data_IF_428312959017
#
_entry.id   IF_428312959017
#
_cell.length_a   1.000
_cell.length_b   1.000
_cell.length_c   1.000
_cell.angle_alpha   90.00
_cell.angle_beta   90.00
_cell.angle_gamma   90.00
#
_symmetry.space_group_name_H-M   'P 1'
#
loop_
_entity.id
_entity.type
_entity.pdbx_description
1 polymer ?
#
# COMPACT_ATOMS: atom_id res chain seq x y z
N UNK A 1 -17.24 10.51 9.04
CA UNK A 1 -15.97 10.13 8.96
C UNK A 1 -14.95 9.97 7.70
N UNK A 2 -13.84 10.72 7.91
CA UNK A 2 -12.89 10.89 6.41
C UNK A 2 -12.06 9.44 6.95
N UNK A 3 -12.09 8.25 6.24
CA UNK A 3 -11.41 7.41 5.76
C UNK A 3 -9.66 7.69 5.27
N UNK A 4 -8.88 7.95 5.30
CA UNK A 4 -7.35 7.71 3.83
C UNK A 4 -6.91 6.28 4.29
N UNK A 5 -6.32 5.59 2.98
CA UNK A 5 -6.17 4.59 2.97
C UNK A 5 -4.96 4.46 1.89
N UNK A 6 -3.84 4.51 2.02
CA UNK A 6 -2.62 4.29 1.73
C UNK A 6 -2.80 3.11 0.09
N UNK A 7 -2.63 3.27 -0.66
CA UNK A 7 -1.97 1.99 -1.70
C UNK A 7 -0.83 1.15 -1.79
N UNK A 8 0.00 1.55 -1.69
CA UNK A 8 1.05 0.41 -2.18
C UNK A 8 1.17 -0.74 -1.06
N UNK A 9 0.90 -1.82 -0.83
CA UNK A 9 0.78 -3.05 0.38
C UNK A 9 -0.16 -2.60 0.92
N UNK A 10 -0.78 -1.95 0.48
CA UNK A 10 -2.39 -2.21 1.33
C UNK A 10 -3.76 -2.34 0.92
N UNK A 11 -4.00 -1.61 -0.96
CA UNK A 11 -4.66 -1.96 -1.56
C UNK A 11 -3.89 -2.74 -2.71
N UNK A 12 -2.56 -2.23 -3.29
CA UNK A 12 -1.68 -2.81 -4.22
C UNK A 12 -0.95 -3.15 -4.03
N UNK A 13 -0.56 -4.63 -4.51
CA UNK A 13 0.80 -5.56 -3.94
C UNK A 13 2.24 -5.27 -4.94
N UNK A 14 2.62 -4.45 -4.31
CA UNK A 14 3.91 -4.21 -4.98
C UNK A 14 5.03 -5.12 -4.40
N UNK A 15 4.74 -5.32 -3.11
CA UNK A 15 6.01 -6.85 -2.72
C UNK A 15 5.67 -7.90 -3.86
N UNK A 16 4.48 -8.53 -3.80
CA UNK A 16 4.94 -9.11 -4.96
C UNK A 16 5.35 -9.01 -6.76
N UNK A 17 5.16 -7.76 -6.83
CA UNK A 17 6.02 -6.76 -8.03
C UNK A 17 7.50 -6.78 -7.95
N UNK A 18 8.08 -6.91 -6.45
CA UNK A 18 9.27 -6.87 -6.40
C UNK A 18 9.55 -7.97 -6.53
N UNK A 19 9.13 -9.59 -6.25
CA UNK A 19 9.52 -10.89 -6.28
C UNK A 19 8.98 -11.19 -7.78
N UNK A 20 8.56 -10.96 -8.51
CA UNK A 20 8.01 -10.79 -10.12
C UNK A 20 9.41 -10.49 -10.82
N UNK A 21 9.65 -8.99 -10.36
CA UNK A 21 11.02 -8.57 -10.96
C UNK A 21 12.19 -9.08 -10.83
N UNK A 22 12.28 -9.47 -9.61
CA UNK A 22 13.68 -10.27 -8.97
C UNK A 22 13.57 -11.61 -9.85
N UNK A 23 12.96 -12.61 -9.78
CA UNK A 23 12.94 -13.35 -10.41
C UNK A 23 12.82 -13.30 -11.94
N UNK A 24 12.37 -12.49 -13.12
CA UNK A 24 12.34 -11.92 -14.14
C UNK A 24 14.36 -11.86 -14.27
N UNK A 25 14.47 -10.68 -13.45
CA UNK A 25 16.13 -10.51 -13.97
C UNK A 25 17.32 -11.26 -13.18
N UNK A 26 16.67 -12.20 -12.33
CA UNK A 26 17.87 -13.02 -11.57
C UNK A 26 17.31 -14.47 -12.02
N UNK A 27 16.02 -14.91 -12.72
CA UNK A 27 15.90 -16.55 -12.13
C UNK A 27 16.07 -16.90 -11.42
N UNK A 28 15.66 -16.14 -9.73
CA UNK A 28 15.68 -16.96 -8.74
C UNK A 28 14.35 -16.17 -7.91
N UNK A 29 13.45 -16.82 -7.35
CA UNK A 29 12.29 -16.94 -6.56
C UNK A 29 12.41 -16.18 -5.14
N UNK A 30 12.01 -15.54 -4.22
CA UNK A 30 11.83 -15.78 -3.04
C UNK A 30 10.12 -15.17 -2.65
N UNK A 31 9.91 -15.86 -1.46
CA UNK A 31 7.90 -15.83 -0.96
C UNK A 31 7.97 -14.95 -0.12
N UNK A 32 6.57 -14.32 -0.07
CA UNK A 32 6.34 -13.42 1.28
C UNK A 32 7.15 -13.87 2.51
N UNK A 33 6.77 -14.77 2.29
CA UNK A 33 7.48 -15.69 3.85
C UNK A 33 9.29 -15.25 4.69
N UNK A 34 10.06 -15.08 3.35
CA UNK A 34 11.02 -14.71 3.34
C UNK A 34 11.50 -13.41 4.09
N UNK A 35 10.33 -12.92 3.57
CA UNK A 35 10.40 -11.03 3.87
C UNK A 35 10.01 -10.53 5.53
N UNK A 36 9.44 -11.39 5.62
CA UNK A 36 9.08 -11.30 7.61
C UNK A 36 10.03 -10.17 8.53
N UNK A 37 9.78 -9.53 8.56
CA UNK A 37 10.38 -7.99 9.10
C UNK A 37 11.35 -7.69 8.68
N UNK A 38 11.75 -7.77 7.38
CA UNK A 38 12.51 -7.07 6.22
C UNK A 38 11.72 -6.73 4.96
N UNK A 39 12.74 -6.09 4.00
CA UNK A 39 12.56 -6.12 2.48
C UNK A 39 13.52 -6.72 1.91
N UNK A 40 12.98 -7.00 0.49
CA UNK A 40 13.71 -7.57 -0.54
C UNK A 40 15.36 -7.46 -0.47
N UNK A 41 15.32 -5.96 -0.97
CA UNK A 41 16.86 -5.72 -1.00
C UNK A 41 17.51 -6.06 0.24
N UNK A 42 17.18 -6.39 1.31
CA UNK A 42 18.24 -6.55 2.54
C UNK A 42 18.39 -8.30 2.51
N UNK A 43 18.00 -9.12 1.45
CA UNK A 43 17.81 -10.25 1.89
C UNK A 43 19.20 -11.01 0.40
N UNK A 44 18.75 -10.34 -0.49
CA UNK A 44 19.35 -10.52 -2.00
C UNK A 44 20.91 -10.41 -1.89
N UNK A 45 21.70 -10.99 -2.20
CA UNK A 45 23.14 -10.49 -2.77
C UNK A 45 23.72 -9.08 -2.71
N UNK A 46 24.88 -9.11 -1.86
CA UNK A 46 25.24 -7.57 -2.06
C UNK A 46 25.17 -6.42 -3.62
N UNK A 47 25.74 -7.35 -4.35
CA UNK A 47 25.60 -7.06 -5.83
C UNK A 47 24.33 -6.06 -6.72
N UNK A 48 23.06 -7.16 -5.87
CA UNK A 48 21.86 -7.13 -6.81
C UNK A 48 21.01 -5.81 -5.57
N UNK A 49 21.27 -5.38 -4.17
CA UNK A 49 20.53 -4.76 -3.92
C UNK A 49 19.94 -3.15 -4.46
N UNK A 50 21.10 -2.74 -4.77
CA UNK A 50 20.68 -1.37 -5.98
C UNK A 50 19.98 -1.50 -6.88
N UNK A 51 20.13 -2.40 -8.01
CA UNK A 51 19.02 -2.84 -8.80
C UNK A 51 17.65 -3.23 -8.09
N UNK A 52 17.36 -4.13 -7.28
CA UNK A 52 16.09 -4.38 -6.19
C UNK A 52 15.82 -2.96 -5.71
N UNK A 53 16.74 -1.63 -5.58
CA UNK A 53 16.37 -0.78 -4.89
C UNK A 53 15.40 0.29 -5.77
N UNK A 54 15.56 0.11 -6.84
CA UNK A 54 15.94 1.28 -8.14
C UNK A 54 14.77 0.40 -9.09
N UNK A 55 14.07 -0.66 -8.54
CA UNK A 55 12.72 -1.46 -9.88
C UNK A 55 11.62 -0.10 -9.67
N UNK A 56 11.40 0.49 -8.40
CA UNK A 56 10.22 1.48 -8.12
C UNK A 56 10.18 2.90 -8.74
N UNK A 57 11.75 2.96 -9.79
CA UNK A 57 12.38 4.09 -9.97
C UNK A 57 11.97 3.62 -11.94
N UNK A 58 11.55 2.52 -11.68
CA UNK A 58 11.90 2.05 -13.68
C UNK A 58 10.02 2.35 -14.13
N UNK A 59 9.92 2.54 -14.91
CA UNK A 59 8.76 2.60 -15.82
C UNK A 59 7.54 1.30 -16.23
N UNK A 60 6.83 0.81 -15.90
CA UNK A 60 5.85 0.05 -15.44
C UNK A 60 6.17 -0.91 -14.39
N UNK A 61 6.65 -0.16 -13.38
CA UNK A 61 6.97 -0.72 -11.83
C UNK A 61 5.32 -1.03 -11.45
N UNK A 62 4.68 0.28 -11.68
CA UNK A 62 3.61 0.26 -10.67
C UNK A 62 2.29 -0.04 -11.81
N UNK A 63 2.55 -0.38 -13.12
CA UNK A 63 1.93 -0.77 -14.05
C UNK A 63 0.92 -2.59 -13.36
N UNK A 64 -0.45 -2.92 -13.43
CA UNK A 64 -0.87 -4.03 -13.19
C UNK A 64 -0.32 -4.55 -12.06
N UNK A 65 -0.35 -4.13 -11.22
CA UNK A 65 -0.20 -4.51 -9.61
C UNK A 65 -1.14 -5.32 -9.61
N UNK A 66 -0.91 -6.49 -8.69
CA UNK A 66 -2.04 -7.36 -8.29
C UNK A 66 -2.44 -6.68 -7.59
N UNK A 67 -4.18 -6.60 -7.41
CA UNK A 67 -4.94 -6.26 -5.81
C UNK A 67 -4.96 -7.38 -4.56
N UNK A 68 -4.90 -6.48 -3.79
CA UNK A 68 -4.86 -7.14 -2.31
C UNK A 68 -6.21 -7.75 -2.10
N UNK A 69 -6.33 -8.72 -1.55
CA UNK A 69 -7.49 -9.67 -1.73
C UNK A 69 -8.52 -8.89 -0.49
N UNK A 70 -9.57 -9.25 -1.25
CA UNK A 70 -10.87 -8.74 -0.32
C UNK A 70 -10.89 -6.97 -0.44
N UNK A 71 -10.26 -6.30 -0.85
CA UNK A 71 -9.65 -4.80 -0.72
C UNK A 71 -10.76 -4.09 -1.28
N UNK A 72 -10.85 -4.78 -2.75
CA UNK A 72 -12.32 -4.05 -3.46
C UNK A 72 -13.40 -4.33 -2.88
N UNK A 73 -13.85 -4.95 -2.33
CA UNK A 73 -15.39 -5.47 -1.78
C UNK A 73 -15.86 -4.60 -0.55
N UNK A 74 -14.39 -4.36 0.32
CA UNK A 74 -14.59 -3.67 1.48
C UNK A 74 -14.01 -2.38 1.60
N UNK A 75 -13.25 -1.69 0.81
CA UNK A 75 -13.36 -0.55 0.61
C UNK A 75 -14.97 0.05 0.01
N UNK A 76 -15.41 -0.35 -0.99
CA UNK A 76 -16.64 -0.02 -1.66
C UNK A 76 -17.51 -0.23 -0.77
N UNK A 77 -17.77 -0.79 0.44
CA UNK A 77 -18.46 -0.84 1.47
C UNK A 77 -18.18 0.16 2.42
N UNK A 78 -17.20 0.46 2.70
CA UNK A 78 -16.92 1.38 3.16
C UNK A 78 -17.25 3.39 2.68
N UNK A 79 -17.24 2.82 1.38
CA UNK A 79 -16.82 4.11 0.34
C UNK A 79 -18.17 4.19 0.53
N UNK A 80 -19.69 3.22 0.52
CA UNK A 80 -20.94 3.70 0.93
C UNK A 80 -21.69 4.09 2.16
N UNK A 81 -20.81 4.11 3.16
CA UNK A 81 -21.27 4.37 4.82
C UNK A 81 -19.95 6.07 4.98
N UNK A 82 -19.19 5.81 4.83
CA UNK A 82 -17.88 6.99 5.15
C UNK A 82 -17.60 8.30 3.62
N UNK A 83 -16.59 8.93 4.28
CA UNK A 83 -16.00 9.73 3.18
C UNK A 83 -14.45 8.58 2.68
N UNK A 84 -14.77 7.81 1.66
CA UNK A 84 -13.17 7.67 1.41
C UNK A 84 -12.14 8.03 0.28
N UNK A 85 -10.97 8.54 1.05
CA UNK A 85 -9.52 8.58 -0.02
C UNK A 85 -8.69 7.96 0.02
N UNK A 86 -8.16 7.61 -1.40
CA UNK A 86 -6.37 6.97 -1.38
C UNK A 86 -5.91 7.96 -1.23
N UNK A 87 -4.76 7.58 -0.57
CA UNK A 87 -3.94 8.78 -0.15
C UNK A 87 -2.44 8.32 -0.37
N UNK A 88 -1.68 7.91 -1.50
CA UNK A 88 -0.18 7.52 -1.95
C UNK A 88 0.47 8.64 -1.94
N UNK A 89 1.87 7.82 -1.42
CA UNK A 89 3.00 8.90 -1.66
C UNK A 89 3.83 9.16 -2.88
N UNK A 90 3.26 8.65 -3.83
CA UNK A 90 3.21 8.60 -5.57
C UNK A 90 4.54 10.09 -5.94
N UNK A 91 4.41 10.82 -5.22
CA UNK A 91 5.88 12.18 -5.68
C UNK A 91 7.26 11.53 -5.53
N UNK A 92 7.22 10.40 -4.70
CA UNK A 92 8.71 9.80 -4.73
C UNK A 92 8.99 8.82 -5.64
N UNK A 93 8.38 8.44 -6.92
CA UNK A 93 8.31 7.82 -7.95
C UNK A 93 7.67 8.36 -9.37
N UNK A 94 8.09 9.85 -9.77
CA UNK A 94 7.25 10.11 -10.75
C UNK A 94 7.00 9.67 -11.65
N UNK A 95 7.27 7.81 -12.31
CA UNK A 95 6.74 7.32 -13.21
C UNK A 95 5.70 6.69 -13.03
N UNK A 96 5.04 6.98 -11.62
CA UNK A 96 4.21 6.26 -10.79
C UNK A 96 2.79 6.89 -11.33
N UNK A 97 2.63 7.98 -11.00
CA UNK A 97 1.42 8.66 -11.63
C UNK A 97 0.49 8.26 -12.52
N UNK A 98 1.01 7.87 -13.72
CA UNK A 98 0.01 7.43 -14.69
C UNK A 98 -0.91 6.13 -14.34
N UNK A 99 0.38 4.84 -14.15
CA UNK A 99 0.36 3.75 -13.57
C UNK A 99 -0.84 3.52 -12.48
N UNK A 100 -0.44 4.85 -11.41
CA UNK A 100 -1.26 4.24 -10.10
C UNK A 100 -2.71 4.83 -10.61
N UNK A 101 -3.18 6.25 -11.52
CA UNK A 101 -4.25 6.35 -11.85
C UNK A 101 -5.12 6.03 -12.38
N UNK A 102 -4.75 5.17 -13.73
CA UNK A 102 -5.14 3.57 -14.47
C UNK A 102 -5.51 3.17 -13.62
N UNK A 103 -4.56 2.57 -13.10
CA UNK A 103 -4.99 0.95 -11.67
C UNK A 103 -6.16 1.52 -11.07
N UNK A 104 -6.00 2.26 -10.45
CA UNK A 104 -7.03 3.05 -9.26
C UNK A 104 -8.66 3.21 -10.35
N UNK A 105 -8.46 3.55 -11.75
CA UNK A 105 -9.87 3.79 -12.81
C UNK A 105 -10.33 1.96 -13.18
N UNK A 106 -9.21 1.30 -13.41
CA UNK A 106 -9.53 -0.19 -13.43
C UNK A 106 -10.37 -0.57 -11.80
N UNK A 107 -9.37 -0.78 -10.80
CA UNK A 107 -9.61 -1.56 -9.77
C UNK A 107 -10.58 -1.06 -8.90
N UNK A 108 -10.29 0.23 -8.52
CA UNK A 108 -11.61 0.70 -7.61
C UNK A 108 -12.23 2.20 -8.51
N UNK A 109 -13.04 2.08 -9.36
CA UNK A 109 -13.49 3.09 -10.14
C UNK A 109 -14.65 3.67 -9.46
N UNK A 110 -15.36 3.01 -8.05
CA UNK A 110 -16.13 3.89 -7.24
C UNK A 110 -15.55 5.09 -6.66
N UNK A 111 -14.30 5.19 -6.68
CA UNK A 111 -13.37 6.43 -5.82
C UNK A 111 -13.03 6.97 -6.89
N UNK A 112 -14.51 7.98 -6.55
CA UNK A 112 -13.89 9.14 -7.57
C UNK A 112 -12.69 9.97 -7.16
N UNK A 113 -12.69 10.83 -8.75
CA UNK A 113 -11.18 10.97 -8.99
C UNK A 113 -10.46 12.34 -7.97
N UNK A 114 -12.20 12.97 -7.50
CA UNK A 114 -11.57 14.45 -6.18
C UNK A 114 -10.66 13.23 -4.65
N UNK A 115 -10.92 12.38 -4.79
CA UNK A 115 -10.96 11.39 -3.38
C UNK A 115 -9.35 10.67 -3.84
N UNK A 116 -8.67 11.01 -4.62
CA UNK A 116 -7.22 10.59 -4.81
C UNK A 116 -6.29 11.22 -4.82
N UNK A 117 -5.65 11.20 -3.97
CA UNK A 117 -4.52 12.34 -3.53
C UNK A 117 -2.77 11.43 -3.32
N UNK A 118 -2.53 11.74 -4.71
CA UNK A 118 -0.77 11.81 -4.22
C UNK A 118 -0.17 12.81 -4.25
N UNK A 119 0.59 12.26 -3.24
CA UNK A 119 1.11 13.63 -2.12
C UNK A 119 2.55 12.85 -2.02
N UNK A 120 3.55 13.87 -1.19
CA UNK A 120 5.10 13.55 -1.14
C UNK A 120 5.03 12.88 0.82
N UNK A 121 4.40 14.18 1.22
CA UNK A 121 4.05 14.06 2.91
C UNK A 121 2.65 13.89 3.07
N UNK A 122 2.72 12.60 4.49
CA UNK A 122 1.58 12.42 4.62
C UNK A 122 0.71 13.30 5.45
N UNK A 123 1.60 13.95 6.15
CA UNK A 123 1.45 14.67 7.78
C UNK A 123 0.29 15.99 7.34
N UNK A 124 0.47 16.64 6.17
CA UNK A 124 -0.20 16.92 5.71
C UNK A 124 -1.88 16.84 5.38
N UNK A 125 -2.14 15.32 5.65
CA UNK A 125 -3.25 14.92 5.12
C UNK A 125 -4.62 15.34 6.55
N UNK A 126 -5.44 15.34 6.23
CA UNK A 126 -7.09 15.19 7.13
C UNK A 126 -8.09 14.59 7.07
N UNK A 127 -7.66 13.92 8.29
CA UNK A 127 -8.88 12.73 7.94
C UNK A 127 -8.84 11.79 9.44
N UNK A 128 -10.01 11.27 9.76
CA UNK A 128 -10.43 11.02 10.96
C UNK A 128 -9.69 9.63 10.81
N UNK A 129 -9.11 8.99 10.36
CA UNK A 129 -8.58 7.40 10.29
C UNK A 129 -7.78 6.99 9.05
N UNK A 130 -6.06 7.00 9.52
CA UNK A 130 -5.46 6.84 8.42
C UNK A 130 -5.00 4.97 8.05
N UNK A 131 -5.17 4.91 7.43
CA UNK A 131 -4.97 3.25 6.93
C UNK A 131 -3.44 3.23 6.65
N UNK A 132 -2.53 2.32 6.57
CA UNK A 132 -0.90 2.44 6.16
C UNK A 132 -0.30 1.27 6.67
N UNK A 133 0.75 1.02 6.31
CA UNK A 133 1.89 0.20 6.00
C UNK A 133 2.55 0.07 6.78
N UNK A 134 3.23 1.34 6.93
CA UNK A 134 4.23 2.48 7.22
C UNK A 134 4.20 3.38 8.46
N UNK A 135 4.89 2.82 9.54
CA UNK A 135 5.06 3.53 10.88
C UNK A 135 5.02 5.52 10.59
N UNK A 136 6.04 5.42 9.30
CA UNK A 136 6.81 7.06 9.48
C UNK A 136 5.51 8.06 9.16
N UNK A 137 4.28 7.33 8.33
CA UNK A 137 3.35 7.86 7.65
C UNK A 137 2.54 7.88 9.27
N UNK A 138 1.90 7.06 9.75
CA UNK A 138 0.91 6.60 11.21
C UNK A 138 1.61 7.60 12.11
N UNK A 139 2.72 7.56 12.39
CA UNK A 139 3.35 8.57 13.28
C UNK A 139 2.91 10.05 13.44
N UNK A 140 2.90 10.23 12.20
CA UNK A 140 2.44 11.96 11.90
C UNK A 140 1.32 11.97 11.92
N UNK A 141 0.02 11.20 11.68
CA UNK A 141 -1.09 11.82 11.50
C UNK A 141 -1.53 12.01 12.45
N UNK A 142 -2.53 12.58 12.70
CA UNK A 142 -3.41 13.72 13.83
C UNK A 142 -5.36 12.44 13.66
N UNK A 143 -4.74 11.60 14.11
CA UNK A 143 -6.12 10.99 14.12
C UNK A 143 -6.27 9.02 14.43
N UNK A 144 -7.20 8.61 14.26
CA UNK A 144 -7.08 7.41 13.92
C UNK A 144 -6.46 6.72 13.23
N UNK A 145 -5.43 5.64 13.50
CA UNK A 145 -4.22 4.94 12.80
C UNK A 145 -4.33 3.51 13.19
N UNK A 146 -4.00 3.04 12.06
CA UNK A 146 -4.46 1.86 11.64
C UNK A 146 -3.57 0.88 10.90
N UNK A 147 -2.47 0.52 11.15
CA UNK A 147 -1.39 -0.25 10.67
C UNK A 147 -1.70 -1.83 9.88
N UNK A 148 -1.74 -1.53 8.55
CA UNK A 148 -2.15 -2.81 7.73
C UNK A 148 -0.89 -3.40 8.11
N UNK A 149 -1.08 -4.98 7.82
CA UNK A 149 0.07 -5.66 7.72
C UNK A 149 0.49 -6.01 6.50
N UNK A 150 1.71 -6.12 6.79
CA UNK A 150 3.20 -6.06 5.40
C UNK A 150 4.03 -6.95 6.14
N UNK A 151 4.75 -7.76 5.47
CA UNK A 151 6.27 -8.35 6.34
C UNK A 151 6.82 -7.52 6.53
N UNK A 152 7.58 -6.62 6.39
CA UNK A 152 8.59 -6.01 6.96
C UNK A 152 8.01 -5.17 8.09
N UNK A 153 6.49 -4.60 8.48
CA UNK A 153 6.10 -4.30 10.28
C UNK A 153 5.46 -5.47 11.16
N UNK A 154 6.01 -6.55 10.98
CA UNK A 154 5.12 -7.69 11.49
C UNK A 154 5.08 -7.73 13.03
N UNK A 155 6.31 -6.88 12.82
CA UNK A 155 7.16 -6.89 14.45
C UNK A 155 6.58 -5.46 15.39
N UNK A 156 5.95 -4.61 14.33
CA UNK A 156 5.55 -3.26 15.10
C UNK A 156 4.60 -3.45 15.87
N UNK A 157 4.03 -3.58 17.14
CA UNK A 157 2.83 -3.21 17.67
C UNK A 157 2.29 -1.83 18.39
N UNK A 158 2.64 -0.70 18.10
CA UNK A 158 2.48 0.45 18.42
C UNK A 158 1.15 1.04 17.67
N UNK A 159 0.12 0.27 16.79
CA UNK A 159 -0.87 0.79 16.35
C UNK A 159 -1.68 -0.41 16.25
N UNK A 160 -3.05 0.51 16.59
CA UNK A 160 -4.17 -0.64 15.69
C UNK A 160 -4.19 -1.51 14.57
N UNK A 161 -4.01 -2.60 14.42
CA UNK A 161 -3.83 -3.42 13.52
C UNK A 161 -4.83 -3.97 12.52
N UNK A 162 -4.70 -3.99 11.26
CA UNK A 162 -5.73 -4.74 10.24
C UNK A 162 -4.75 -5.93 9.60
N UNK A 163 -4.57 -6.89 9.67
CA UNK A 163 -4.09 -8.10 9.58
C UNK A 163 -4.58 -8.40 7.94
N UNK A 164 -5.81 -8.30 7.32
CA UNK A 164 -6.31 -8.56 6.24
C UNK A 164 -8.04 -7.37 6.09
N UNK A 165 -8.19 -7.33 4.87
CA UNK A 165 -9.48 -6.34 4.68
C UNK A 165 -10.43 -6.61 5.28
N UNK A 166 -10.47 -8.21 5.44
CA UNK A 166 -12.14 -8.33 6.50
C UNK A 166 -11.72 -7.99 8.15
N UNK A 167 -10.82 -7.76 8.53
CA UNK A 167 -10.73 -7.25 10.04
C UNK A 167 -10.88 -5.70 9.82
N UNK A 168 -11.45 -5.34 8.08
CA UNK A 168 -12.43 -4.41 8.57
C UNK A 168 -13.34 -3.59 9.40
N UNK A 169 -14.31 -5.47 9.14
CA UNK A 169 -15.56 -5.50 9.27
C UNK A 169 -15.94 -5.16 10.59
N UNK A 170 -15.54 -5.19 11.66
CA UNK A 170 -15.32 -5.09 12.88
C UNK A 170 -14.33 -3.99 13.21
N UNK A 171 -13.78 -3.40 12.39
CA UNK A 171 -12.39 -2.43 12.96
C UNK A 171 -13.83 -1.03 12.45
N UNK A 172 -15.18 -1.44 11.47
CA UNK A 172 -15.67 -0.08 11.40
C UNK A 172 -17.25 -0.28 11.38
N UNK A 173 -17.21 -1.39 12.16
CA UNK A 173 -19.33 -1.54 12.18
C UNK A 173 -19.65 -2.14 11.10
N UNK A 174 -19.51 -2.68 9.78
CA UNK A 174 -19.38 -3.15 8.74
C UNK A 174 -20.90 -4.07 8.63
N UNK A 175 -20.91 -5.03 9.44
CA UNK A 175 -21.94 -5.99 9.29
C UNK A 175 -23.44 -5.55 10.33
#
# INVERSE_FOLDING_TARGET
MRILIDMDDVIADTIERFLEWYERDFGERFNKADLQGTKLHAIVPEERRKIVKEYPLRNGFFKDLPVIENSREIIKELNNRFEVYIASAAMEFPFSFEDKYEWLDHHFPFIHWKRRIFCGDKSVLKGDVLIDDHDFNLSVFNGRRIMFSAPHNISDTKYERMNNWLDAEKLFDLK
#
